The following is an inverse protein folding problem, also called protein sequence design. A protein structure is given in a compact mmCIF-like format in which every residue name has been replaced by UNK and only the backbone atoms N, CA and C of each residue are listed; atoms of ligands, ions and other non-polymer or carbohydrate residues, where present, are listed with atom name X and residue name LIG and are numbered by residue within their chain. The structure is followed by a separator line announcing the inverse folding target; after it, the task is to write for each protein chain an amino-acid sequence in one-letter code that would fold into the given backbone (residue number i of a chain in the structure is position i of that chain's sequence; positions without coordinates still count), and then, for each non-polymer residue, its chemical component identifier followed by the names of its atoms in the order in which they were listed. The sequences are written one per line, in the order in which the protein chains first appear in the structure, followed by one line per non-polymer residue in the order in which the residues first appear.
data_IF_355460830943
#
_entry.id   IF_355460830943
#
_cell.length_a   1.000
_cell.length_b   1.000
_cell.length_c   1.000
_cell.angle_alpha   90.00
_cell.angle_beta   90.00
_cell.angle_gamma   90.00
#
_symmetry.space_group_name_H-M   'P 1'
#
loop_
_entity.id
_entity.type
_entity.pdbx_description
1 polymer ?
#
# COMPACT_ATOMS: atom_id res chain seq x y z
N UNK A 1 -3.11 -3.08 -12.56
CA UNK A 1 -2.48 -1.79 -13.00
C UNK A 1 -3.48 -1.11 -13.41
N UNK A 2 -3.62 0.13 -12.96
CA UNK A 2 -4.83 0.85 -14.18
C UNK A 2 -4.14 1.04 -15.21
N UNK A 3 -4.69 1.43 -16.39
CA UNK A 3 -4.23 1.85 -17.01
C UNK A 3 -3.90 3.41 -16.92
N UNK A 4 -2.96 3.82 -17.48
CA UNK A 4 -2.45 5.19 -17.83
C UNK A 4 -3.22 5.83 -18.37
N UNK A 5 -4.37 6.69 -18.77
CA UNK A 5 -5.05 7.50 -19.28
C UNK A 5 -4.36 8.48 -19.84
N UNK A 6 -4.66 8.33 -21.83
CA UNK A 6 -3.70 9.50 -22.89
C UNK A 6 -4.01 10.68 -22.75
N UNK A 7 -4.23 10.79 -21.43
CA UNK A 7 -4.60 12.66 -21.16
C UNK A 7 -3.82 13.33 -20.49
N UNK A 8 -3.38 14.31 -20.37
CA UNK A 8 -2.57 15.49 -20.08
C UNK A 8 -1.93 14.61 -18.34
N UNK A 9 -0.89 13.88 -18.68
CA UNK A 9 0.15 13.71 -17.24
C UNK A 9 0.38 14.77 -16.46
N UNK A 10 -0.55 15.38 -15.79
CA UNK A 10 -0.12 16.31 -14.71
C UNK A 10 -0.47 15.59 -13.37
N UNK A 11 0.14 16.58 -12.63
CA UNK A 11 -0.21 16.51 -10.63
C UNK A 11 -0.94 15.28 -10.25
N UNK A 12 -2.75 15.55 -10.83
CA UNK A 12 -3.88 15.27 -10.17
C UNK A 12 -3.86 13.96 -11.17
N UNK A 13 -3.63 13.69 -12.53
CA UNK A 13 -3.69 12.50 -12.49
C UNK A 13 -2.29 11.51 -11.91
N UNK A 14 -1.00 11.74 -12.16
CA UNK A 14 -0.43 11.19 -10.96
C UNK A 14 -0.30 10.82 -9.35
N UNK A 15 -1.60 11.35 -8.81
CA UNK A 15 -1.60 11.38 -7.68
C UNK A 15 -2.99 10.05 -7.77
N UNK A 16 -3.59 10.74 -8.42
CA UNK A 16 -4.90 9.88 -9.03
C UNK A 16 -4.33 8.14 -9.23
N UNK A 17 -3.49 8.32 -10.20
CA UNK A 17 -2.95 6.86 -10.61
C UNK A 17 -2.32 5.85 -9.24
N UNK A 18 -1.58 6.42 -8.26
CA UNK A 18 -1.00 6.11 -6.81
C UNK A 18 -1.72 5.86 -6.33
N UNK A 19 -3.22 6.29 -5.81
CA UNK A 19 -4.57 6.12 -5.14
C UNK A 19 -5.12 5.34 -5.59
N UNK A 20 -5.36 4.71 -6.53
CA UNK A 20 -6.66 3.84 -7.61
C UNK A 20 -5.72 2.53 -7.52
N UNK A 21 -4.13 2.80 -7.71
CA UNK A 21 -3.71 1.78 -8.00
C UNK A 21 -2.96 1.04 -6.77
N UNK A 22 -2.82 1.52 -5.26
CA UNK A 22 -2.59 1.21 -4.29
C UNK A 22 -3.81 0.53 -3.29
N UNK A 23 -5.60 1.12 -3.68
CA UNK A 23 -6.49 0.65 -3.54
C UNK A 23 -6.75 -0.32 -4.11
N UNK A 24 -6.77 -0.70 -5.43
CA UNK A 24 -7.19 -1.68 -5.82
C UNK A 24 -6.43 -2.90 -5.65
N UNK A 25 -4.77 -2.71 -5.29
CA UNK A 25 -3.81 -3.90 -4.81
C UNK A 25 -4.22 -4.07 -3.56
N UNK A 26 -4.54 -3.36 -2.18
CA UNK A 26 -4.93 -3.53 -1.42
C UNK A 26 -6.35 -4.28 -0.74
N UNK A 27 -7.31 -3.96 -2.00
CA UNK A 27 -8.49 -4.86 -2.40
C UNK A 27 -8.35 -6.04 -2.46
N UNK A 28 -7.74 -6.48 -3.36
CA UNK A 28 -7.43 -7.93 -3.73
C UNK A 28 -6.64 -8.53 -2.38
N UNK A 29 -5.58 -7.76 -2.45
CA UNK A 29 -4.91 -8.79 -0.72
C UNK A 29 -5.50 -8.64 0.12
N UNK A 30 -6.51 -8.07 0.60
CA UNK A 30 -7.64 -7.97 1.52
C UNK A 30 -8.51 -9.31 1.20
N UNK A 31 -9.07 -9.50 -0.06
CA UNK A 31 -9.62 -10.63 -0.26
C UNK A 31 -9.08 -12.15 -0.43
N UNK A 32 -7.86 -12.05 -0.68
CA UNK A 32 -6.60 -13.27 -0.45
C UNK A 32 -6.67 -13.29 1.04
N UNK A 33 -6.56 -11.91 1.75
CA UNK A 33 -5.96 -12.40 3.41
C UNK A 33 -7.16 -13.48 3.90
N UNK A 34 -8.93 -12.89 3.56
CA UNK A 34 -9.37 -13.40 3.96
C UNK A 34 -10.00 -15.12 3.77
N UNK A 35 -9.77 -15.27 2.00
CA UNK A 35 -9.62 -16.24 1.49
C UNK A 35 -9.00 -17.66 2.75
N UNK A 36 -7.66 -16.89 2.65
CA UNK A 36 -6.65 -17.85 3.18
C UNK A 36 -6.42 -17.99 4.82
N UNK A 37 -7.06 -17.20 5.45
CA UNK A 37 -7.22 -17.15 7.03
C UNK A 37 -8.50 -17.58 7.71
N UNK A 38 -9.77 -17.74 6.83
CA UNK A 38 -11.20 -18.66 7.28
C UNK A 38 -11.15 -20.16 6.32
N UNK A 39 -10.47 -20.29 5.82
CA UNK A 39 -10.26 -21.67 5.12
C UNK A 39 -8.98 -22.74 5.74
N UNK A 40 -8.87 -22.36 7.39
CA UNK A 40 -7.76 -22.72 8.06
C UNK A 40 -9.20 -23.50 8.99
N UNK A 41 -10.62 -23.24 8.90
CA UNK A 41 -11.13 -24.32 9.28
C UNK A 41 -11.96 -25.20 9.10
N UNK A 42 -11.52 -25.52 7.91
CA UNK A 42 -11.88 -26.96 6.90
C UNK A 42 -10.81 -27.33 6.29
N UNK A 43 -9.66 -28.67 6.44
CA UNK A 43 -9.70 -29.35 5.44
C UNK A 43 -7.65 -29.19 5.73
N UNK A 44 -7.09 -30.25 5.72
CA UNK A 44 -5.64 -30.93 5.28
C UNK A 44 -4.90 -30.27 3.92
N UNK A 45 -4.01 -29.03 4.20
CA UNK A 45 -3.23 -29.57 3.13
C UNK A 45 -3.23 -28.73 1.67
N UNK A 46 -2.62 -27.09 2.00
CA UNK A 46 -1.49 -26.39 0.97
C UNK A 46 -1.25 -25.13 1.33
N UNK A 47 -0.17 -24.77 1.35
CA UNK A 47 0.61 -23.80 2.61
C UNK A 47 1.40 -23.07 1.29
N UNK A 48 0.58 -21.65 1.63
CA UNK A 48 1.50 -20.52 1.08
C UNK A 48 2.42 -20.09 2.23
N UNK A 49 3.60 -20.28 1.90
CA UNK A 49 4.24 -19.37 3.43
C UNK A 49 3.88 -18.43 3.37
N UNK A 50 3.61 -18.09 5.11
CA UNK A 50 3.56 -17.06 5.67
C UNK A 50 4.46 -16.56 6.00
N UNK A 51 5.24 -15.08 6.01
CA UNK A 51 6.77 -14.54 6.27
C UNK A 51 6.87 -14.18 8.16
N UNK A 52 5.72 -14.83 8.34
CA UNK A 52 5.81 -14.94 10.23
C UNK A 52 5.47 -16.51 10.36
N UNK A 53 6.38 -16.94 11.12
CA UNK A 53 6.49 -18.37 11.52
C UNK A 53 5.52 -18.59 12.90
N UNK A 54 4.90 -17.74 13.29
CA UNK A 54 4.08 -17.70 15.09
C UNK A 54 3.29 -18.36 14.77
N UNK A 55 2.69 -19.67 15.10
CA UNK A 55 1.44 -20.06 15.48
C UNK A 55 1.36 -19.86 17.09
N UNK A 56 0.20 -19.02 17.09
CA UNK A 56 0.15 -17.98 18.51
C UNK A 56 -1.50 -18.72 18.22
N UNK A 57 -1.37 -19.59 19.22
CA UNK A 57 -3.12 -19.57 19.43
C UNK A 57 -3.68 -18.70 20.24
N UNK A 58 -5.05 -18.57 19.10
CA UNK A 58 -5.79 -16.89 19.72
C UNK A 58 -6.96 -17.20 18.51
N UNK A 59 -8.03 -17.95 19.21
CA UNK A 59 -9.30 -17.48 18.18
C UNK A 59 -9.77 -17.68 16.61
N UNK A 60 -10.19 -18.73 16.00
CA UNK A 60 -10.51 -19.19 14.99
C UNK A 60 -11.22 -17.91 14.32
N UNK A 61 -11.67 -17.27 14.48
CA UNK A 61 -12.69 -15.88 13.93
C UNK A 61 -12.18 -15.60 12.64
N UNK A 62 -13.01 -15.14 11.75
CA UNK A 62 -13.24 -14.82 10.28
C UNK A 62 -12.38 -12.84 10.13
N UNK A 63 -11.35 -12.89 9.67
CA UNK A 63 -10.70 -11.51 10.02
C UNK A 63 -11.95 -10.61 9.74
N UNK A 64 -12.92 -10.77 8.78
CA UNK A 64 -13.69 -9.74 8.55
C UNK A 64 -14.59 -9.15 9.57
N UNK A 65 -15.19 -10.57 10.16
CA UNK A 65 -15.87 -10.45 11.77
C UNK A 65 -15.30 -9.50 12.37
N UNK A 66 -13.89 -9.74 12.62
CA UNK A 66 -12.79 -9.01 13.50
C UNK A 66 -12.59 -7.72 13.21
N UNK A 67 -12.79 -7.32 12.15
CA UNK A 67 -12.79 -6.25 11.20
C UNK A 67 -13.95 -5.13 11.26
N UNK A 68 -15.20 -6.08 11.23
CA UNK A 68 -16.53 -4.98 11.48
C UNK A 68 -16.35 -4.90 13.26
N UNK A 69 -16.37 -5.75 14.01
CA UNK A 69 -16.72 -5.74 15.91
C UNK A 69 -15.88 -4.77 16.38
N UNK A 70 -14.31 -4.57 15.83
CA UNK A 70 -13.49 -4.18 16.67
C UNK A 70 -12.66 -2.73 15.76
N UNK A 71 -13.34 -3.37 14.32
CA UNK A 71 -11.90 -2.27 13.40
C UNK A 71 -10.52 -2.14 13.58
N UNK A 72 -10.46 -3.61 14.07
CA UNK A 72 -8.57 -3.43 14.42
C UNK A 72 -8.21 -4.62 12.77
N UNK A 73 -7.58 -3.69 11.98
CA UNK A 73 -6.63 -4.51 11.06
C UNK A 73 -6.01 -5.38 11.53
N UNK A 74 -6.04 -7.07 10.97
CA UNK A 74 -4.73 -7.85 11.50
C UNK A 74 -3.49 -7.19 11.55
N UNK A 75 -2.55 -7.98 11.96
CA UNK A 75 -1.18 -7.33 12.10
C UNK A 75 -0.43 -7.32 11.23
N UNK A 76 -0.44 -8.88 10.85
CA UNK A 76 0.26 -9.30 9.49
C UNK A 76 -0.51 -8.77 8.28
N UNK A 77 -1.51 -8.01 8.24
CA UNK A 77 -2.20 -7.80 7.54
C UNK A 77 -2.11 -6.55 6.46
N UNK A 78 -1.90 -5.38 8.22
CA UNK A 78 -1.07 -3.99 8.46
C UNK A 78 -0.06 -4.36 8.14
N UNK A 79 1.08 -5.17 8.21
CA UNK A 79 2.06 -5.37 7.91
C UNK A 79 2.50 -5.27 6.54
N UNK A 80 1.32 -5.80 5.73
CA UNK A 80 1.49 -6.47 4.52
C UNK A 80 1.14 -4.99 3.54
N UNK A 81 0.42 -3.97 4.24
CA UNK A 81 -0.14 -2.81 3.80
C UNK A 81 1.19 -2.02 3.73
N UNK A 82 1.75 -2.38 5.03
CA UNK A 82 2.86 -0.91 5.00
C UNK A 82 4.20 -1.23 3.93
N UNK A 83 4.88 -2.51 3.45
CA UNK A 83 5.39 -2.83 2.46
C UNK A 83 4.49 -2.66 1.33
N UNK A 84 3.48 -3.17 0.95
CA UNK A 84 2.70 -2.23 -0.06
C UNK A 84 3.56 -0.45 -0.79
N UNK A 85 2.82 -0.15 0.01
CA UNK A 85 3.17 1.52 0.39
C UNK A 85 4.77 1.89 0.06
N UNK A 86 4.97 0.86 0.54
CA UNK A 86 7.01 0.53 0.29
C UNK A 86 7.19 0.84 -1.16
N UNK A 87 6.86 -0.31 -1.50
CA UNK A 87 6.54 -0.62 -3.02
C UNK A 87 6.31 0.56 -3.83
N UNK A 88 4.83 0.96 -3.92
CA UNK A 88 4.55 2.61 -4.57
C UNK A 88 5.55 3.71 -4.42
N UNK A 89 5.89 3.91 -3.37
CA UNK A 89 7.52 4.62 -3.08
C UNK A 89 8.64 4.06 -3.86
N UNK A 90 8.97 2.94 -4.09
CA UNK A 90 9.90 2.98 -4.78
C UNK A 90 9.52 2.82 -6.05
N UNK A 91 8.35 2.62 -6.72
CA UNK A 91 7.91 2.73 -7.80
C UNK A 91 8.25 4.58 -8.57
N UNK A 92 7.69 5.14 -7.50
CA UNK A 92 7.94 6.72 -7.80
C UNK A 92 9.35 7.11 -7.83
N UNK A 93 9.98 6.26 -6.84
CA UNK A 93 11.54 6.67 -7.05
C UNK A 93 12.61 6.08 -8.43
N UNK A 94 11.94 5.01 -9.00
CA UNK A 94 12.69 4.36 -9.80
C UNK A 94 13.01 5.28 -11.19
N UNK A 95 14.03 4.91 -11.37
CA UNK A 95 15.25 5.70 -12.21
C UNK A 95 15.38 7.23 -12.25
N UNK A 96 15.50 7.41 -10.81
CA UNK A 96 15.48 8.53 -9.96
C UNK A 96 17.50 8.36 -10.13
N UNK A 97 18.34 9.24 -10.55
CA UNK A 97 19.58 8.99 -9.63
C UNK A 97 19.89 9.69 -8.39
N UNK A 98 18.99 10.14 -7.70
CA UNK A 98 19.43 11.05 -5.96
C UNK A 98 18.60 10.45 -5.07
N UNK A 99 17.99 8.77 -5.18
CA UNK A 99 18.19 8.32 -4.04
C UNK A 99 19.02 7.04 -4.78
N UNK A 100 19.11 6.40 -3.44
CA UNK A 100 19.61 5.05 -3.08
C UNK A 100 18.56 3.61 -4.05
N UNK A 101 17.27 4.07 -4.41
CA UNK A 101 16.42 3.39 -5.24
C UNK A 101 17.60 3.42 -6.60
N UNK A 102 18.97 2.54 -6.16
CA UNK A 102 19.62 2.56 -7.65
C UNK A 102 18.32 2.26 -8.82
N UNK A 103 19.10 1.60 -10.03
CA UNK A 103 18.26 1.80 -11.53
C UNK A 103 18.07 -0.04 -11.21
N UNK A 104 16.84 -0.05 -9.97
CA UNK A 104 16.05 -1.11 -9.48
C UNK A 104 15.40 -1.86 -10.85
N UNK A 105 15.47 -2.52 -11.38
CA UNK A 105 14.70 -3.27 -12.28
C UNK A 105 13.82 -4.28 -11.12
N UNK A 106 12.76 -3.56 -10.53
CA UNK A 106 11.79 -4.05 -9.78
C UNK A 106 11.41 -5.50 -10.26
N UNK A 107 11.36 -5.76 -11.13
CA UNK A 107 10.44 -6.12 -12.20
C UNK A 107 11.25 -7.45 -12.84
N UNK A 108 11.69 -8.76 -12.04
CA UNK A 108 11.87 -9.48 -13.25
C UNK A 108 10.38 -10.25 -13.67
N UNK A 109 10.19 -9.85 -14.89
CA UNK A 109 8.46 -10.51 -14.99
C UNK A 109 8.54 -10.67 -16.70
N UNK A 110 7.53 -11.04 -17.05
CA UNK A 110 7.33 -11.61 -18.24
C UNK A 110 7.45 -10.30 -19.40
N UNK A 111 7.26 -10.36 -20.52
CA UNK A 111 8.02 -9.19 -21.89
C UNK A 111 6.77 -8.24 -21.43
N UNK A 112 5.76 -8.86 -21.42
CA UNK A 112 4.17 -7.39 -21.25
C UNK A 112 4.38 -7.03 -19.95
N UNK A 113 4.54 -7.35 -18.97
CA UNK A 113 5.11 -6.86 -17.57
C UNK A 113 6.21 -5.66 -17.55
N UNK A 114 6.83 -6.09 -18.50
CA UNK A 114 8.34 -5.00 -18.56
C UNK A 114 8.43 -3.97 -19.37
N UNK A 115 7.36 -3.93 -20.48
CA UNK A 115 7.18 -2.85 -21.35
C UNK A 115 6.25 -2.29 -20.51
N UNK A 116 5.06 -2.73 -20.05
CA UNK A 116 4.15 -1.52 -19.05
C UNK A 116 4.88 -1.22 -18.32
N UNK A 117 6.09 -1.25 -17.18
CA UNK A 117 6.72 -0.53 -16.75
C UNK A 117 7.69 -0.40 -16.65
N UNK A 118 8.33 0.09 -17.89
CA UNK A 118 9.09 1.00 -18.77
C UNK A 118 8.39 1.72 -19.14
N UNK A 119 6.56 1.46 -19.49
CA UNK A 119 6.22 3.00 -19.79
C UNK A 119 6.30 4.07 -18.74
N UNK A 120 5.19 2.91 -17.74
CA UNK A 120 5.22 3.66 -15.88
C UNK A 120 6.48 4.42 -16.60
N UNK A 121 7.82 3.64 -16.35
CA UNK A 121 9.18 4.65 -15.21
C UNK A 121 9.37 5.60 -16.43
N UNK A 122 9.65 5.77 -17.73
CA UNK A 122 9.54 6.85 -18.83
C UNK A 122 8.43 7.90 -17.91
N UNK A 123 7.06 7.30 -18.19
CA UNK A 123 6.26 8.28 -17.80
C UNK A 123 6.44 9.12 -16.42
N UNK A 124 6.89 8.63 -15.50
CA UNK A 124 6.87 9.19 -14.23
C UNK A 124 8.42 10.22 -14.70
N UNK A 125 9.09 9.61 -15.19
CA UNK A 125 10.40 10.51 -15.43
C UNK A 125 10.37 11.64 -16.19
N UNK A 126 9.31 11.55 -17.09
CA UNK A 126 8.81 12.88 -18.04
C UNK A 126 8.54 13.63 -17.56
N UNK A 127 7.62 13.40 -16.36
CA UNK A 127 6.38 14.09 -15.38
C UNK A 127 7.67 15.08 -14.47
N UNK A 128 8.95 14.31 -13.76
CA UNK A 128 9.45 15.22 -13.14
C UNK A 128 10.75 15.99 -14.04
N UNK A 129 10.88 15.61 -15.22
CA UNK A 129 11.70 16.27 -15.91
C UNK A 129 11.44 17.56 -16.95
N UNK A 130 10.41 17.61 -16.82
CA UNK A 130 9.65 18.89 -17.70
C UNK A 130 9.17 19.62 -16.79
N UNK A 131 9.74 19.45 -15.81
CA UNK A 131 9.48 21.03 -14.59
C UNK A 131 10.82 21.83 -14.50
N UNK A 132 12.18 21.86 -15.76
CA UNK A 132 13.02 22.67 -15.55
C UNK A 132 12.31 23.94 -16.98
N UNK A 133 11.46 24.27 -17.20
CA UNK A 133 11.30 25.39 -17.89
C UNK A 133 10.26 26.46 -17.18
N UNK A 134 10.30 26.61 -16.10
CA UNK A 134 9.55 27.31 -15.12
C UNK A 134 10.46 27.60 -14.11
N UNK A 135 10.93 28.73 -13.03
CA UNK A 135 11.43 29.04 -12.31
C UNK A 135 10.47 28.68 -11.30
N UNK A 136 11.71 28.21 -10.52
CA UNK A 136 11.98 27.32 -9.35
C UNK A 136 10.53 28.36 -8.21
N UNK A 137 9.23 27.43 -7.66
CA UNK A 137 8.75 27.70 -6.28
C UNK A 137 8.01 26.25 -6.14
N UNK A 138 8.01 25.43 -4.75
CA UNK A 138 7.23 24.34 -4.70
C UNK A 138 7.19 23.12 -5.54
N UNK A 139 6.70 21.98 -4.88
CA UNK A 139 6.48 20.95 -5.55
C UNK A 139 6.88 19.91 -6.22
N UNK A 140 8.03 20.04 -6.73
CA UNK A 140 8.03 19.17 -8.29
C UNK A 140 9.44 18.62 -8.01
N UNK A 141 10.00 17.79 -7.16
CA UNK A 141 10.72 16.66 -7.03
C UNK A 141 10.14 15.73 -6.13
N UNK A 142 10.82 14.61 -6.42
CA UNK A 142 9.87 13.39 -6.45
C UNK A 142 9.97 13.59 -4.82
N UNK A 143 10.68 13.85 -3.72
CA UNK A 143 10.60 13.89 -2.17
C UNK A 143 9.48 14.64 -1.90
N UNK A 144 9.38 15.87 -2.59
CA UNK A 144 8.30 16.91 -1.52
C UNK A 144 6.91 16.31 -2.30
N UNK A 145 7.15 15.37 -3.74
CA UNK A 145 5.70 15.15 -4.05
C UNK A 145 5.73 13.96 -3.39
N UNK A 146 5.83 12.89 -2.88
CA UNK A 146 5.89 11.84 -1.66
C UNK A 146 5.58 12.10 -0.53
N UNK A 147 6.16 13.41 0.02
CA UNK A 147 5.76 13.82 1.39
C UNK A 147 4.05 14.69 1.25
N UNK A 148 3.85 15.31 0.18
CA UNK A 148 2.68 15.78 -0.02
C UNK A 148 2.04 14.54 -0.39
N UNK A 149 2.12 13.30 -1.14
CA UNK A 149 0.78 12.91 -1.51
C UNK A 149 0.75 11.23 -0.62
N UNK A 150 1.67 10.66 -0.25
CA UNK A 150 1.90 9.48 0.74
C UNK A 150 0.53 9.15 1.17
N UNK A 151 0.15 10.44 2.34
CA UNK A 151 -1.03 9.95 3.03
C UNK A 151 -2.50 9.94 2.39
N UNK A 152 -2.57 10.49 1.17
CA UNK A 152 -3.55 9.95 0.52
C UNK A 152 -3.54 8.71 -0.04
N UNK A 153 -2.17 8.37 -0.61
CA UNK A 153 -2.27 6.96 -0.99
C UNK A 153 -2.68 6.00 0.14
N UNK A 154 -2.33 6.18 0.83
CA UNK A 154 -2.53 5.18 2.36
C UNK A 154 -3.68 5.82 2.46
N UNK A 155 -4.73 7.10 2.98
CA UNK A 155 -6.23 7.11 2.24
C UNK A 155 -6.96 6.17 1.95
N UNK A 156 -6.45 6.11 0.82
CA UNK A 156 -7.16 5.24 -0.32
C UNK A 156 -7.24 3.51 0.02
N UNK A 157 -5.83 3.12 0.35
CA UNK A 157 -6.12 1.95 1.00
C UNK A 157 -6.24 1.47 1.71
N UNK A 158 -6.83 2.36 3.04
CA UNK A 158 -7.57 2.31 4.25
C UNK A 158 -9.04 1.93 3.80
N UNK A 159 -9.53 3.07 2.62
CA UNK A 159 -10.62 3.36 2.18
C UNK A 159 -11.00 2.15 1.81
N UNK A 160 -10.09 1.35 1.07
CA UNK A 160 -10.25 0.33 0.01
C UNK A 160 -11.02 -1.08 1.09
N UNK A 161 -10.57 -0.85 2.44
CA UNK A 161 -10.92 -2.28 3.11
C UNK A 161 -12.26 -2.11 3.33
N UNK A 162 -13.34 -1.05 3.38
CA UNK A 162 -14.67 -1.10 3.45
C UNK A 162 -15.15 -1.00 2.12
N UNK A 163 -14.87 -1.48 1.29
CA UNK A 163 -15.61 -2.35 0.15
C UNK A 163 -15.99 -3.89 0.19
N UNK A 164 -16.78 -4.16 -0.30
CA UNK A 164 -16.88 -5.61 0.04
C UNK A 164 -16.54 -6.56 -1.25
N UNK A 165 -15.81 -7.56 -0.94
CA UNK A 165 -15.01 -8.65 -1.81
C UNK A 165 -15.99 -9.37 -2.51
N UNK A 166 -17.02 -9.76 -2.05
CA UNK A 166 -18.24 -10.11 -3.11
C UNK A 166 -19.02 -9.34 -4.26
N UNK A 167 -18.99 -7.93 -3.61
CA UNK A 167 -19.56 -7.17 -4.19
C UNK A 167 -19.22 -5.60 -4.48
N UNK A 168 -18.11 -5.64 -4.73
CA UNK A 168 -17.03 -4.45 -4.85
C UNK A 168 -17.76 -3.17 -4.95
N UNK A 169 -19.05 -3.11 -5.96
CA UNK A 169 -19.93 -1.59 -5.53
C UNK A 169 -20.65 -0.98 -4.56
N UNK A 170 -20.12 -2.17 -3.16
CA UNK A 170 -21.17 -1.91 -2.34
C UNK A 170 -20.26 -1.96 -1.25
N UNK A 171 -20.58 -0.94 -0.30
CA UNK A 171 -19.12 -0.63 1.33
C UNK A 171 -20.23 -1.29 2.16
N UNK A 172 -19.47 -1.80 2.94
CA UNK A 172 -19.72 -2.55 4.18
C UNK A 172 -19.71 -1.46 5.24
N UNK A 173 -21.06 -1.03 5.79
CA UNK A 173 -21.02 0.16 6.43
C UNK A 173 -20.54 -0.13 8.30
N UNK A 174 -20.33 -1.58 8.24
CA UNK A 174 -19.95 -1.73 9.62
C UNK A 174 -17.76 -1.23 10.14
N UNK A 175 -17.23 -1.77 8.46
CA UNK A 175 -16.42 -1.68 8.20
C UNK A 175 -15.98 -0.01 8.28
N UNK A 176 -16.95 0.63 7.28
CA UNK A 176 -16.76 2.11 7.34
C UNK A 176 -16.29 3.09 8.80
N UNK A 177 -17.69 2.16 9.36
CA UNK A 177 -17.80 2.75 10.58
C UNK A 177 -16.72 2.85 11.93
N UNK A 178 -16.10 1.50 11.33
CA UNK A 178 -14.95 1.32 12.69
C UNK A 178 -13.33 2.09 12.19
N UNK A 179 -13.53 2.37 10.55
CA UNK A 179 -12.52 2.73 10.27
C UNK A 179 -12.08 4.13 9.76
N UNK A 180 -13.22 4.65 9.36
CA UNK A 180 -13.33 6.04 8.85
C UNK A 180 -14.11 6.54 9.25
N UNK A 181 -13.48 8.37 9.85
CA UNK A 181 -14.34 9.26 10.63
C UNK A 181 -14.43 10.55 9.46
N UNK A 182 -15.67 10.74 9.45
CA UNK A 182 -15.77 12.71 8.44
C UNK A 182 -14.38 11.98 7.25
N UNK A 183 -15.33 10.48 6.70
CA UNK A 183 -14.40 10.25 5.26
C UNK A 183 -12.45 10.07 5.39
N UNK A 184 -11.84 9.95 6.48
CA UNK A 184 -10.84 10.18 6.64
C UNK A 184 -10.53 8.77 7.63
N UNK A 185 -9.24 7.68 7.51
CA UNK A 185 -8.83 6.95 8.68
C UNK A 185 -8.79 7.50 9.99
N UNK A 186 -9.44 6.89 10.68
CA UNK A 186 -9.13 7.19 12.01
C UNK A 186 -8.12 6.96 12.22
N UNK A 187 -8.06 7.83 13.84
CA UNK A 187 -6.51 8.38 14.46
C UNK A 187 -5.57 7.24 14.36
N UNK A 188 -5.90 6.34 15.00
CA UNK A 188 -4.81 4.74 15.14
C UNK A 188 -4.28 4.35 13.47
N UNK A 189 -4.96 4.95 12.69
CA UNK A 189 -4.99 4.74 10.91
C UNK A 189 -4.47 5.57 10.39
N UNK A 190 -3.96 6.73 10.77
CA UNK A 190 -3.43 8.00 10.32
C UNK A 190 -2.28 7.74 9.95
N UNK A 191 -1.56 8.07 8.79
CA UNK A 191 -0.50 7.87 8.33
C UNK A 191 0.73 8.16 9.07
N UNK A 192 0.74 8.99 9.86
CA UNK A 192 1.65 9.70 10.74
C UNK A 192 1.48 9.16 12.53
N UNK A 193 0.91 8.28 12.35
CA UNK A 193 -0.14 7.78 13.78
C UNK A 193 0.30 5.95 13.87
N UNK A 194 -0.10 5.27 12.43
CA UNK A 194 -0.10 4.13 12.15
C UNK A 194 0.98 3.42 12.61
N UNK A 195 1.10 2.07 13.14
CA UNK A 195 2.51 1.86 13.52
C UNK A 195 1.98 0.19 13.89
N UNK A 196 3.38 -0.75 13.55
CA UNK A 196 3.18 -2.23 13.54
C UNK A 196 3.35 -2.57 15.21
N UNK A 197 2.63 -3.50 15.86
CA UNK A 197 3.20 -4.04 16.61
C UNK A 197 4.29 -5.24 16.90
N UNK A 198 4.84 -5.12 17.65
CA UNK A 198 6.24 -5.93 17.72
C UNK A 198 6.28 -6.79 18.44
N UNK A 199 5.09 -7.61 18.33
CA UNK A 199 4.97 -8.96 19.44
C UNK A 199 5.86 -10.11 18.85
N UNK A 200 6.09 -10.05 17.48
CA UNK A 200 6.81 -11.43 16.81
C UNK A 200 8.40 -10.71 15.95
N UNK A 201 8.65 -9.84 16.22
CA UNK A 201 10.41 -9.47 15.44
C UNK A 201 11.02 -9.81 16.31
N UNK A 202 12.52 -9.26 16.19
CA UNK A 202 14.09 -9.15 16.41
C UNK A 202 13.73 -7.99 17.45
N UNK A 203 14.26 -7.68 18.68
CA UNK A 203 13.62 -6.52 19.56
C UNK A 203 14.56 -5.82 18.81
N UNK A 204 14.54 -4.64 18.12
CA UNK A 204 15.04 -3.41 17.96
C UNK A 204 14.05 -2.59 18.29
N UNK A 205 14.17 -1.38 19.39
CA UNK A 205 13.70 -0.35 19.47
C UNK A 205 13.33 0.52 18.45
N UNK A 206 12.61 0.27 18.29
CA UNK A 206 11.18 1.46 18.43
C UNK A 206 10.12 0.97 17.48
N UNK A 207 8.86 1.13 18.24
CA UNK A 207 7.26 1.62 17.24
C UNK A 207 7.35 1.88 15.65
N UNK A 208 7.87 1.01 14.94
CA UNK A 208 8.12 1.84 13.53
C UNK A 208 7.09 2.29 12.98
N UNK A 209 6.64 3.69 12.76
CA UNK A 209 5.63 4.34 11.97
C UNK A 209 5.62 4.61 10.84
N UNK A 210 4.52 3.76 9.76
CA UNK A 210 3.98 4.24 8.81
C UNK A 210 5.32 5.01 7.69
N UNK A 211 5.16 6.06 8.42
CA UNK A 211 5.74 7.39 7.37
C UNK A 211 7.31 6.84 7.69
N UNK A 212 8.05 6.55 8.79
CA UNK A 212 9.75 5.88 8.72
C UNK A 212 9.71 4.60 7.91
N UNK A 213 8.54 3.62 8.22
CA UNK A 213 8.70 2.23 7.57
C UNK A 213 9.16 2.70 5.97
N UNK A 214 8.47 2.90 5.37
CA UNK A 214 8.38 3.52 4.02
C UNK A 214 9.68 4.23 3.19
N UNK A 215 10.19 4.91 3.60
CA UNK A 215 11.58 5.21 4.17
C UNK A 215 12.85 3.76 3.63
N UNK A 216 12.82 3.25 4.71
CA UNK A 216 13.69 2.46 4.89
C UNK A 216 14.30 1.70 3.13
N UNK A 217 15.17 1.34 2.86
CA UNK A 217 15.60 0.56 1.83
C UNK A 217 15.09 -0.99 1.60
N UNK A 218 14.89 -1.78 1.10
CA UNK A 218 14.09 -2.89 1.42
C UNK A 218 16.08 -3.53 1.63
N UNK A 219 15.10 -4.25 2.98
CA UNK A 219 16.18 -5.17 3.09
C UNK A 219 16.33 -6.53 2.21
N UNK A 220 17.30 -7.04 1.78
CA UNK A 220 17.24 -8.48 1.33
C UNK A 220 17.94 -9.14 1.99
#
# INVERSE_FOLDING_TARGET
IHKVDDGEFDEKSLRKWFIESAAVETFFLWDRYKKENTKKTQGVGSQPQTLDGNSANGDDEDPQKKLQESGKIPDGFLRQMFYTLGDYRDILFSGSKDEKSGDRDIFNADKEIQEREKNIKEKIKTFFSNSGNQSSTSGKDRKTWWENNAKHIWEGMVCALTHKTDNPQEVDDDVKGQLLENGKPQSIYQYNQVKLDEDSGPKGNDDTKLENFVERPPYF
#
